data_IF_447749823723
#
_entry.id   IF_447749823723
#
_cell.length_a   1.000
_cell.length_b   1.000
_cell.length_c   1.000
_cell.angle_alpha   90.00
_cell.angle_beta   90.00
_cell.angle_gamma   90.00
#
_symmetry.space_group_name_H-M   'P 1'
#
loop_
_entity.id
_entity.type
_entity.pdbx_description
1 polymer ?
#
# COMPACT_ATOMS: atom_id res chain seq x y z
N UNK A 1 -5.68 -0.22 20.34
CA UNK A 1 -4.93 -1.11 19.16
C UNK A 1 -5.12 -0.35 17.64
N UNK A 2 -4.05 -0.13 17.18
CA UNK A 2 -4.44 -0.19 15.63
C UNK A 2 -5.09 -0.98 14.89
N UNK A 3 -5.56 0.01 13.79
CA UNK A 3 -6.55 -0.65 12.95
C UNK A 3 -5.64 -1.10 11.84
N UNK A 4 -6.17 -2.39 11.49
CA UNK A 4 -5.24 -2.99 10.15
C UNK A 4 -6.07 -3.37 9.15
N UNK A 5 -6.23 -2.64 7.94
CA UNK A 5 -7.41 -3.42 6.70
C UNK A 5 -6.03 -3.48 5.81
N UNK A 6 -6.03 -4.82 4.87
CA UNK A 6 -5.19 -5.16 3.93
C UNK A 6 -5.80 -5.58 2.92
N UNK A 7 -5.35 -5.45 1.86
CA UNK A 7 -6.54 -5.81 0.14
C UNK A 7 -5.24 -6.48 -0.41
N UNK A 8 -5.88 -7.10 -1.53
CA UNK A 8 -5.01 -7.94 -2.82
C UNK A 8 -6.03 -7.34 -3.88
N UNK A 9 -5.14 -6.52 -5.20
CA UNK A 9 -6.20 -5.85 -6.27
C UNK A 9 -5.41 -6.91 -7.33
N UNK A 10 -6.60 -6.76 -8.75
CA UNK A 10 -5.92 -6.94 -9.85
C UNK A 10 -6.78 -5.76 -10.53
N UNK A 11 -5.47 -5.60 -11.52
CA UNK A 11 -5.66 -4.18 -12.57
C UNK A 11 -7.09 -4.40 -13.24
N UNK A 12 -7.74 -5.41 -13.41
CA UNK A 12 -8.97 -5.35 -14.48
C UNK A 12 -10.33 -4.89 -13.26
N UNK A 13 -10.00 -5.62 -11.98
CA UNK A 13 -11.44 -5.16 -11.14
C UNK A 13 -10.99 -4.24 -9.84
N UNK A 14 -9.91 -2.86 -10.45
CA UNK A 14 -9.87 -1.80 -9.54
C UNK A 14 -11.33 -1.20 -9.80
N UNK A 15 -11.91 -1.35 -10.76
CA UNK A 15 -13.40 -0.28 -11.16
C UNK A 15 -14.28 -0.92 -10.64
N UNK A 16 -14.30 -2.69 -10.22
CA UNK A 16 -15.66 -3.46 -9.84
C UNK A 16 -15.99 -2.78 -8.39
N UNK A 17 -17.64 -3.23 -8.40
CA UNK A 17 -17.98 -3.41 -7.35
C UNK A 17 -17.83 -4.08 -6.22
N UNK A 18 -17.45 -3.50 -5.27
CA UNK A 18 -16.99 -4.36 -3.79
C UNK A 18 -17.78 -5.54 -3.52
N UNK A 19 -17.80 -7.21 -4.48
CA UNK A 19 -18.12 -7.91 -3.56
C UNK A 19 -17.57 -9.25 -3.91
N UNK A 20 -15.96 -9.29 -4.45
CA UNK A 20 -15.55 -10.73 -4.98
C UNK A 20 -14.12 -10.48 -5.14
N UNK A 21 -13.16 -10.59 -3.92
CA UNK A 21 -11.87 -10.71 -4.01
C UNK A 21 -11.21 -12.04 -3.40
N UNK A 22 -11.66 -13.53 -3.56
CA UNK A 22 -11.62 -14.12 -3.18
C UNK A 22 -11.93 -15.44 -4.69
N UNK A 23 -10.77 -16.09 -5.65
CA UNK A 23 -11.27 -17.36 -6.13
C UNK A 23 -9.81 -18.04 -6.64
N UNK A 24 -10.30 -19.08 -5.43
CA UNK A 24 -9.19 -20.53 -5.19
C UNK A 24 -9.05 -21.65 -6.52
N UNK A 25 -9.62 -21.06 -7.44
CA UNK A 25 -10.09 -21.89 -8.76
C UNK A 25 -9.37 -21.97 -9.77
N UNK A 26 -8.05 -21.44 -10.40
CA UNK A 26 -7.16 -21.58 -11.39
C UNK A 26 -7.19 -21.20 -12.50
N UNK A 27 -8.02 -19.99 -13.16
CA UNK A 27 -8.36 -19.66 -14.34
C UNK A 27 -7.37 -19.08 -15.09
N UNK A 28 -7.07 -19.13 -16.50
CA UNK A 28 -6.25 -18.54 -17.17
C UNK A 28 -5.47 -17.16 -16.74
N UNK A 29 -4.05 -16.50 -16.91
CA UNK A 29 -3.32 -15.97 -16.58
C UNK A 29 -3.37 -14.53 -17.10
N UNK A 30 -4.07 -13.36 -16.56
CA UNK A 30 -3.65 -12.27 -16.81
C UNK A 30 -3.63 -11.56 -15.50
N UNK A 31 -2.24 -12.07 -15.30
CA UNK A 31 -1.84 -11.27 -14.02
C UNK A 31 -1.13 -10.37 -13.37
N UNK A 32 -1.78 -9.40 -12.44
CA UNK A 32 -1.53 -8.38 -11.98
C UNK A 32 -1.49 -8.05 -10.66
N UNK A 33 -0.73 -8.44 -9.38
CA UNK A 33 -1.24 -8.55 -8.37
C UNK A 33 -1.06 -7.41 -7.01
N UNK A 34 -1.27 -6.35 -7.33
CA UNK A 34 -0.90 -5.11 -6.11
C UNK A 34 -1.37 -5.41 -4.60
N UNK A 35 -0.63 -5.47 -3.69
CA UNK A 35 -1.34 -5.32 -1.91
C UNK A 35 -1.22 -3.95 -1.78
N UNK A 36 -2.30 -3.83 -0.86
CA UNK A 36 -2.25 -2.95 -0.46
C UNK A 36 -2.57 -3.03 1.19
N UNK A 37 -1.81 -2.04 2.48
CA UNK A 37 -1.92 -1.90 3.53
C UNK A 37 -2.63 -0.84 4.19
N UNK A 38 -3.48 -0.40 4.87
CA UNK A 38 -4.06 0.77 5.49
C UNK A 38 -3.74 0.72 6.89
N UNK A 39 -2.82 1.10 7.54
CA UNK A 39 -3.26 1.18 9.05
C UNK A 39 -3.75 2.76 9.53
N UNK A 40 -4.41 2.41 10.33
CA UNK A 40 -5.16 3.82 11.33
C UNK A 40 -4.00 4.04 12.40
N UNK A 41 -3.63 5.14 12.65
CA UNK A 41 -2.95 5.46 13.67
C UNK A 41 -3.58 5.32 15.18
N UNK A 42 -3.38 4.82 16.24
CA UNK A 42 -4.13 4.69 17.12
C UNK A 42 -5.03 6.23 17.75
N UNK A 43 -6.06 5.84 18.55
CA UNK A 43 -6.70 7.47 19.11
C UNK A 43 -6.65 8.52 17.82
N UNK A 44 -6.66 8.18 16.43
CA UNK A 44 -6.42 9.22 16.01
C UNK A 44 -7.51 9.09 14.53
N UNK A 45 -7.86 9.67 13.62
CA UNK A 45 -8.36 10.05 11.95
C UNK A 45 -7.40 9.58 11.00
N UNK A 46 -6.01 9.02 11.10
CA UNK A 46 -5.06 9.71 10.40
C UNK A 46 -4.28 7.95 9.86
N UNK A 47 -4.37 7.99 9.01
CA UNK A 47 -4.46 7.06 8.21
C UNK A 47 -2.90 6.73 7.25
N UNK A 48 -2.10 5.55 7.54
CA UNK A 48 -1.40 5.29 6.29
C UNK A 48 -1.14 4.30 5.53
N UNK A 49 -0.65 4.34 4.42
CA UNK A 49 -0.97 3.40 3.71
C UNK A 49 0.05 2.94 2.73
N UNK A 50 0.40 1.99 2.36
CA UNK A 50 1.55 1.09 1.71
C UNK A 50 0.85 0.23 0.43
N UNK A 51 1.09 0.51 -1.06
CA UNK A 51 0.85 0.23 -1.77
C UNK A 51 2.11 -0.90 -2.80
N UNK A 52 2.40 -1.71 -2.45
CA UNK A 52 3.57 -2.69 -3.47
C UNK A 52 2.72 -3.58 -4.49
N UNK A 53 3.77 -3.82 -5.10
CA UNK A 53 3.62 -4.91 -6.10
C UNK A 53 3.80 -6.46 -5.25
N UNK A 54 2.72 -7.49 -5.94
CA UNK A 54 2.89 -8.48 -5.15
C UNK A 54 4.07 -9.58 -5.54
N UNK A 55 4.44 -10.57 -4.46
CA UNK A 55 5.36 -10.86 -4.81
C UNK A 55 5.69 -12.37 -6.21
N UNK A 56 4.40 -12.63 -6.63
CA UNK A 56 4.26 -12.73 -8.39
C UNK A 56 4.48 -12.26 -9.01
N UNK A 57 4.88 -11.01 -9.14
CA UNK A 57 5.27 -10.18 -10.05
C UNK A 57 6.15 -8.72 -9.51
N UNK A 58 7.70 -8.85 -9.76
CA UNK A 58 8.36 -7.95 -9.06
C UNK A 58 8.50 -6.72 -10.63
N UNK A 59 7.64 -5.20 -10.11
CA UNK A 59 8.42 -4.33 -11.02
C UNK A 59 7.57 -3.19 -11.91
N UNK A 60 6.44 -3.19 -12.26
CA UNK A 60 5.75 -2.45 -12.92
C UNK A 60 4.36 -1.78 -12.27
N UNK A 61 3.78 -2.73 -11.58
CA UNK A 61 2.29 -2.05 -12.01
C UNK A 61 1.77 -1.11 -10.56
N UNK A 62 2.35 -0.76 -9.56
CA UNK A 62 2.38 0.50 -8.76
C UNK A 62 2.31 1.53 -9.55
N UNK A 63 3.44 2.07 -9.91
CA UNK A 63 3.83 3.07 -10.67
C UNK A 63 3.03 4.06 -11.78
N UNK A 64 2.15 3.12 -12.91
CA UNK A 64 1.38 3.16 -13.58
C UNK A 64 -0.45 3.04 -13.20
N UNK A 65 0.07 2.83 -11.99
CA UNK A 65 -1.86 3.01 -11.95
C UNK A 65 -2.09 3.01 -10.37
N UNK A 66 -1.34 3.82 -9.85
CA UNK A 66 -0.97 3.95 -8.27
C UNK A 66 -2.24 4.75 -7.69
N UNK A 67 -2.52 5.63 -8.61
CA UNK A 67 -3.99 6.34 -8.35
C UNK A 67 -4.86 5.21 -8.61
N UNK A 68 -5.69 4.38 -9.62
CA UNK A 68 -6.64 3.56 -9.22
C UNK A 68 -6.73 2.76 -8.60
N UNK A 69 -5.49 2.01 -7.36
CA UNK A 69 -5.49 1.15 -6.68
C UNK A 69 -5.47 2.44 -4.85
N UNK A 70 -4.47 3.17 -5.37
CA UNK A 70 -5.22 4.08 -3.82
C UNK A 70 -6.30 4.33 -4.04
N UNK A 71 -7.29 4.83 -4.97
CA UNK A 71 -8.89 5.23 -5.00
C UNK A 71 -9.86 3.82 -4.20
N UNK A 72 -9.34 2.37 -4.93
CA UNK A 72 -9.74 1.37 -4.49
C UNK A 72 -9.27 1.03 -3.29
N UNK A 73 -8.40 1.40 -2.83
CA UNK A 73 -7.38 0.91 -1.71
C UNK A 73 -8.62 1.87 -0.07
N UNK A 74 -8.99 3.24 -0.13
CA UNK A 74 -9.85 4.05 -0.04
C UNK A 74 -11.11 3.82 0.30
N UNK A 75 -11.54 2.50 -0.46
CA UNK A 75 -12.84 2.32 -0.47
C UNK A 75 -13.03 0.55 0.93
N UNK A 76 -11.94 0.13 1.04
CA UNK A 76 -11.46 -1.22 2.14
C UNK A 76 -12.02 -0.97 3.59
N UNK A 77 -12.00 0.29 4.26
CA UNK A 77 -12.27 0.49 5.38
C UNK A 77 -13.74 0.88 5.18
N UNK A 78 -14.58 0.29 6.77
CA UNK A 78 -16.02 0.51 7.09
C UNK A 78 -16.76 2.27 6.54
N UNK A 79 -15.82 3.35 6.65
CA UNK A 79 -15.61 4.19 5.97
C UNK A 79 -15.08 4.78 5.24
N UNK A 80 -15.43 5.46 3.84
CA UNK A 80 -14.04 5.98 3.07
C UNK A 80 -13.61 6.70 3.42
N UNK A 81 -12.03 6.89 2.77
CA UNK A 81 -11.19 7.70 3.06
C UNK A 81 -11.08 8.12 2.18
N UNK A 82 -10.55 9.88 2.06
CA UNK A 82 -10.04 10.72 0.94
C UNK A 82 -8.72 10.19 0.74
N UNK A 83 -8.33 9.59 -0.48
CA UNK A 83 -6.75 9.56 -0.99
C UNK A 83 -6.18 10.70 -0.24
N UNK A 84 -6.24 11.56 -0.72
CA UNK A 84 -5.91 12.84 -0.02
C UNK A 84 -5.40 13.22 1.72
N UNK A 85 -6.20 12.28 2.74
CA UNK A 85 -6.20 12.31 3.89
C UNK A 85 -5.26 10.85 4.57
N UNK A 86 -4.61 10.18 3.91
CA UNK A 86 -3.61 9.32 3.91
C UNK A 86 -2.59 9.58 3.19
N UNK A 87 -1.34 9.49 4.54
CA UNK A 87 0.13 9.15 4.11
C UNK A 87 0.49 8.59 3.16
N UNK A 88 0.64 8.30 2.25
CA UNK A 88 0.92 6.90 0.85
C UNK A 88 2.07 6.46 0.80
N UNK A 89 2.60 5.07 1.03
CA UNK A 89 3.78 5.05 0.28
C UNK A 89 3.81 3.53 -0.94
N UNK A 90 4.56 3.86 -1.60
CA UNK A 90 4.69 2.55 -2.89
C UNK A 90 6.11 2.00 -2.60
N UNK A 91 6.22 0.52 -3.21
CA UNK A 91 7.17 0.14 -3.44
C UNK A 91 7.67 -0.18 -5.04
N UNK A 92 8.35 0.50 -5.17
CA UNK A 92 8.69 1.37 -7.12
C UNK A 92 8.81 -0.35 -7.77
N UNK A 93 9.03 -0.02 -9.04
CA UNK A 93 9.62 -0.99 -10.17
C UNK A 93 11.15 -1.87 -9.71
N UNK A 94 11.21 -1.11 -8.89
CA UNK A 94 13.18 -1.43 -8.92
C UNK A 94 13.51 -1.65 -7.32
N UNK A 95 12.18 -2.24 -6.70
CA UNK A 95 12.31 -2.42 -5.32
C UNK A 95 12.31 -1.35 -4.00
N UNK A 96 12.82 0.01 -4.47
CA UNK A 96 12.53 1.37 -3.74
C UNK A 96 11.64 1.71 -3.41
N UNK A 97 11.59 2.38 -2.10
CA UNK A 97 10.11 3.19 -1.73
C UNK A 97 10.12 4.32 -1.65
N UNK A 98 9.37 5.24 -2.70
CA UNK A 98 8.94 6.56 -2.99
C UNK A 98 7.65 6.89 -1.67
N UNK A 99 7.53 8.00 -1.19
CA UNK A 99 6.73 8.67 -0.74
C UNK A 99 5.50 8.77 -2.03
N UNK A 100 4.08 9.17 -1.68
CA UNK A 100 3.34 9.52 -2.56
C UNK A 100 2.93 10.94 -2.13
N UNK A 101 2.64 11.66 -3.61
CA UNK A 101 1.59 12.52 -3.66
C UNK A 101 0.40 12.49 -4.15
N UNK A 102 -0.95 12.61 -3.32
CA UNK A 102 -2.39 12.55 -3.85
C UNK A 102 -2.51 14.20 -4.53
N UNK A 103 -2.83 14.02 -5.57
CA UNK A 103 -3.66 15.57 -5.77
C UNK A 103 -5.04 15.64 -7.12
N UNK A 104 -5.44 16.58 -7.32
CA UNK A 104 -6.44 16.00 -8.28
C UNK A 104 -5.74 16.40 -9.49
N UNK A 105 -5.00 16.52 -9.65
CA UNK A 105 -4.15 16.19 -11.11
C UNK A 105 -3.38 15.02 -11.12
N UNK A 106 -3.43 14.20 -10.35
CA UNK A 106 -2.83 12.76 -10.06
C UNK A 106 -1.83 12.60 -8.97
N UNK A 107 -0.52 11.11 -9.26
CA UNK A 107 0.22 11.00 -8.59
C UNK A 107 1.56 11.44 -8.16
N UNK A 108 2.15 12.16 -7.67
CA UNK A 108 3.42 12.40 -7.00
C UNK A 108 4.37 11.38 -6.47
N UNK A 109 5.29 11.22 -7.33
CA UNK A 109 6.48 10.44 -6.78
C UNK A 109 7.52 11.31 -6.18
N UNK A 110 8.30 10.82 -4.70
CA UNK A 110 9.45 11.14 -4.04
C UNK A 110 10.08 9.98 -3.47
N UNK A 111 11.41 9.47 -4.09
CA UNK A 111 12.12 8.56 -3.25
C UNK A 111 12.28 8.87 -1.66
N UNK A 112 11.92 7.78 -1.22
CA UNK A 112 12.04 8.13 0.18
C UNK A 112 13.72 7.74 0.98
N UNK A 113 14.01 9.19 1.33
CA UNK A 113 15.37 9.21 1.91
C UNK A 113 15.36 9.35 3.50
N UNK A 114 15.90 8.00 3.30
CA UNK A 114 16.45 7.78 5.12
C UNK A 114 17.90 7.50 5.41
N UNK A 115 18.03 8.29 6.33
CA UNK A 115 19.84 8.30 6.56
C UNK A 115 20.36 7.07 6.92
N UNK A 116 21.29 6.67 6.33
CA UNK A 116 21.89 5.56 6.56
C UNK A 116 20.77 4.43 6.43
N UNK A 117 19.69 4.04 6.05
CA UNK A 117 18.79 3.04 5.68
C UNK A 117 18.49 3.19 4.58
N UNK A 118 18.86 1.84 3.49
CA UNK A 118 18.17 1.93 2.15
C UNK A 118 17.10 1.79 1.73
N UNK A 119 16.65 2.43 0.81
CA UNK A 119 15.29 3.07 0.19
C UNK A 119 14.19 1.67 -0.01
N UNK A 120 14.80 0.74 -0.06
CA UNK A 120 14.20 -0.73 -0.32
C UNK A 120 14.08 -2.00 0.60
N UNK A 121 14.74 -1.57 1.95
CA UNK A 121 14.72 -2.43 3.47
C UNK A 121 13.60 -2.18 3.98
N UNK A 122 12.69 -3.51 4.53
CA UNK A 122 12.04 -2.94 5.35
C UNK A 122 12.11 -2.11 6.52
N UNK A 123 13.27 -1.84 6.71
CA UNK A 123 13.77 -1.04 7.96
C UNK A 123 13.69 0.57 7.65
N UNK A 124 13.31 1.06 6.18
CA UNK A 124 13.27 2.39 5.83
C UNK A 124 11.59 2.61 5.80
N UNK A 125 10.75 1.17 5.26
CA UNK A 125 9.72 1.59 5.31
C UNK A 125 9.15 1.46 6.83
N UNK A 126 9.43 1.04 7.62
CA UNK A 126 8.96 0.89 9.13
C UNK A 126 9.17 1.92 9.80
N UNK A 127 10.61 2.92 9.37
CA UNK A 127 10.67 4.32 10.24
C UNK A 127 9.80 5.14 9.05
N UNK A 128 9.83 5.00 8.32
CA UNK A 128 8.80 5.85 7.43
C UNK A 128 6.88 5.75 8.22
N UNK A 129 6.48 4.56 8.55
CA UNK A 129 5.39 4.71 9.32
C UNK A 129 5.51 4.99 10.59
N UNK A 130 7.04 4.92 11.33
CA UNK A 130 7.19 5.71 12.57
C UNK A 130 6.89 6.89 12.66
N UNK A 131 8.01 7.96 11.47
CA UNK A 131 7.47 8.96 11.35
C UNK A 131 6.38 9.86 11.07
N UNK A 132 5.35 8.98 10.59
CA UNK A 132 3.43 9.15 10.17
C UNK A 132 2.80 9.21 11.91
N UNK A 133 3.90 8.51 12.87
CA UNK A 133 3.71 8.21 13.87
C UNK A 133 2.52 6.68 14.28
N UNK A 134 2.78 5.56 13.07
CA UNK A 134 2.36 4.30 13.42
C UNK A 134 3.47 3.43 13.95
N UNK A 135 3.07 2.76 15.45
CA UNK A 135 3.86 1.94 15.98
C UNK A 135 4.37 1.02 15.02
N UNK A 136 5.24 1.04 14.36
CA UNK A 136 5.82 -0.15 13.34
C UNK A 136 6.35 -1.45 14.04
N UNK A 137 6.67 -1.17 15.21
CA UNK A 137 7.07 -2.84 16.70
C UNK A 137 5.88 -3.50 16.47
N UNK A 138 4.88 -2.34 16.93
CA UNK A 138 3.73 -3.82 16.95
C UNK A 138 3.57 -4.60 15.81
N UNK A 139 3.36 -5.90 16.60
CA UNK A 139 3.32 -7.31 15.52
C UNK A 139 2.44 -7.20 14.94
N UNK A 140 0.97 -6.89 15.22
CA UNK A 140 0.25 -6.50 13.53
C UNK A 140 0.52 -5.85 12.57
N UNK A 141 1.03 -4.39 13.21
CA UNK A 141 2.10 -3.87 12.49
C UNK A 141 2.82 -3.80 11.31
N UNK A 142 3.86 -4.64 11.94
CA UNK A 142 4.69 -5.24 11.06
C UNK A 142 4.94 -6.28 10.37
N UNK A 143 3.78 -7.55 10.89
CA UNK A 143 3.51 -8.32 10.21
C UNK A 143 2.82 -8.02 8.88
N UNK A 144 1.41 -6.72 8.85
CA UNK A 144 0.91 -6.42 7.83
C UNK A 144 1.75 -6.00 6.80
N UNK A 145 2.98 -4.86 7.37
CA UNK A 145 4.16 -4.37 6.81
C UNK A 145 5.37 -5.43 5.89
N UNK A 146 5.13 -6.70 6.91
CA UNK A 146 6.00 -7.45 5.90
C UNK A 146 5.18 -8.50 4.84
N UNK A 147 4.12 -8.89 4.81
CA UNK A 147 3.32 -9.10 4.40
C UNK A 147 2.61 -8.47 2.84
N UNK A 148 2.73 -6.78 2.72
CA UNK A 148 3.20 -6.26 1.31
C UNK A 148 4.21 -6.10 0.73
N UNK A 149 5.37 -6.75 1.73
CA UNK A 149 6.93 -6.46 0.92
C UNK A 149 7.01 -7.98 0.57
N UNK A 150 6.42 -8.88 1.31
CA UNK A 150 7.17 -9.62 1.17
C UNK A 150 7.08 -10.76 -0.61
N UNK A 151 8.26 -10.89 -1.20
CA UNK A 151 8.55 -11.81 -2.04
C UNK A 151 8.07 -13.34 -2.55
#
# INVERSE_FOLDING_TARGET
>A
MPVVVTGEFFKKDVHAPMQTHCRLDGGPRLKRAVRVVLIRKANTQRWVGLVSDSPAQVGVSVSNAAQEYIEAACRLPSRPLFPTSVAWFQRDSQGSFDRLQYSGNGVGFTELQMPNVPARSYEAMAAAFQHEGIDADNAYVSEAIRWALTD
#
